data_IF_898462147532
#
_entry.id   IF_898462147532
#
_cell.length_a   1.000
_cell.length_b   1.000
_cell.length_c   1.000
_cell.angle_alpha   90.00
_cell.angle_beta   90.00
_cell.angle_gamma   90.00
#
_symmetry.space_group_name_H-M   'P 1'
#
loop_
_entity.id
_entity.type
_entity.pdbx_description
1 polymer ?
#
# COMPACT_ATOMS: atom_id res chain seq x y z
N UNK A 1 -2.50 17.57 6.54
CA UNK A 1 -4.00 16.75 6.25
C UNK A 1 -3.47 15.83 7.75
N UNK A 2 -4.72 15.14 8.14
CA UNK A 2 -4.47 14.52 9.50
C UNK A 2 -4.59 12.91 9.39
N UNK A 3 -3.58 12.49 8.03
CA UNK A 3 -3.67 11.05 7.50
C UNK A 3 -3.79 10.08 9.14
N UNK A 4 -3.42 10.30 10.18
CA UNK A 4 -3.79 9.55 11.26
C UNK A 4 -5.25 9.30 11.95
N UNK A 5 -5.60 10.51 11.61
CA UNK A 5 -7.27 10.04 12.30
C UNK A 5 -8.24 9.56 11.06
N UNK A 6 -7.64 9.79 9.56
CA UNK A 6 -8.46 8.49 8.21
C UNK A 6 -7.80 8.37 7.07
N UNK A 7 -7.50 7.33 6.78
CA UNK A 7 -6.52 7.36 5.56
C UNK A 7 -7.87 6.94 4.65
N UNK A 8 -9.16 7.56 4.14
CA UNK A 8 -9.98 7.49 3.27
C UNK A 8 -10.03 8.02 1.97
N UNK A 9 -9.90 7.31 0.77
CA UNK A 9 -9.73 8.13 -0.17
C UNK A 9 -11.24 7.65 -1.00
N UNK A 10 -11.42 8.38 -2.29
CA UNK A 10 -12.48 8.32 -2.59
C UNK A 10 -12.18 7.15 -3.80
N UNK A 11 -13.10 6.12 -4.47
CA UNK A 11 -12.79 5.49 -4.92
C UNK A 11 -13.49 5.09 -6.42
N UNK A 12 -14.43 6.40 -6.74
CA UNK A 12 -15.01 6.74 -7.79
C UNK A 12 -16.61 6.61 -7.23
N UNK A 13 -17.31 6.47 -8.61
CA UNK A 13 -18.94 6.17 -8.14
C UNK A 13 -19.22 4.62 -9.03
N UNK A 14 -20.39 4.23 -7.84
CA UNK A 14 -20.48 3.05 -8.23
C UNK A 14 -21.84 2.89 -9.38
N UNK A 15 -22.44 1.83 -9.48
CA UNK A 15 -23.47 1.91 -10.55
C UNK A 15 -25.02 2.25 -9.96
N UNK A 16 -24.80 2.82 -8.84
CA UNK A 16 -25.55 3.94 -8.08
C UNK A 16 -25.61 5.44 -8.27
N UNK A 17 -24.43 5.99 -8.68
CA UNK A 17 -23.61 6.98 -8.88
C UNK A 17 -23.86 8.10 -6.90
N UNK A 18 -23.48 6.52 -6.72
CA UNK A 18 -22.92 6.69 -5.50
C UNK A 18 -21.64 7.01 -5.13
N UNK A 19 -20.43 8.17 -4.48
CA UNK A 19 -18.81 7.77 -4.15
C UNK A 19 -18.87 6.82 -3.14
N UNK A 20 -18.01 5.81 -3.70
CA UNK A 20 -17.74 4.90 -2.84
C UNK A 20 -15.84 5.49 -2.57
N UNK A 21 -15.48 5.22 -0.97
CA UNK A 21 -14.50 5.20 -0.20
C UNK A 21 -13.70 4.26 -0.40
N UNK A 22 -12.37 3.88 0.58
CA UNK A 22 -11.82 2.65 0.84
C UNK A 22 -10.90 3.66 2.28
N UNK A 23 -11.22 3.31 3.23
CA UNK A 23 -10.61 3.88 4.53
C UNK A 23 -9.63 2.53 4.83
N UNK A 24 -8.36 3.18 5.23
CA UNK A 24 -7.59 1.46 5.15
C UNK A 24 -7.46 2.24 6.75
N UNK A 25 -7.78 2.90 7.77
CA UNK A 25 -7.54 2.73 8.93
C UNK A 25 -7.90 1.38 9.90
N UNK A 26 -6.97 0.96 10.19
CA UNK A 26 -7.09 -0.31 11.18
C UNK A 26 -8.29 -0.13 11.84
N UNK A 27 -9.40 0.65 12.60
CA UNK A 27 -10.59 0.64 12.99
C UNK A 27 -11.83 -0.01 12.22
N UNK A 28 -11.64 0.79 10.84
CA UNK A 28 -12.18 0.48 10.24
C UNK A 28 -12.70 -0.21 9.21
N UNK A 29 -11.05 -0.68 8.49
CA UNK A 29 -11.14 -1.23 7.08
C UNK A 29 -10.19 -2.40 7.94
N UNK A 30 -9.37 -2.19 8.93
CA UNK A 30 -8.66 -3.21 9.53
C UNK A 30 -6.84 -2.85 8.38
N UNK A 31 -5.93 -3.93 8.78
CA UNK A 31 -4.94 -4.11 7.63
C UNK A 31 -5.07 -3.58 6.44
N UNK A 32 -5.76 -4.63 6.06
CA UNK A 32 -5.54 -5.10 4.55
C UNK A 32 -7.00 -4.37 3.82
N UNK A 33 -7.39 -3.33 3.22
CA UNK A 33 -7.96 -3.13 2.03
C UNK A 33 -8.34 -4.21 0.72
N UNK A 34 -9.66 -4.54 0.87
CA UNK A 34 -9.69 -5.85 -0.33
C UNK A 34 -10.76 -4.91 -1.40
N UNK A 35 -10.95 -4.88 -2.31
CA UNK A 35 -11.38 -4.79 -3.45
C UNK A 35 -11.80 -5.91 -4.43
N UNK A 36 -12.81 -6.23 -4.69
CA UNK A 36 -13.04 -7.28 -5.42
C UNK A 36 -14.24 -7.15 -6.40
N UNK A 37 -13.85 -7.71 -7.69
CA UNK A 37 -14.80 -7.01 -8.88
C UNK A 37 -14.63 -8.57 -9.82
N UNK A 38 -15.30 -8.68 -10.07
CA UNK A 38 -15.59 -9.81 -11.67
C UNK A 38 -14.23 -9.18 -12.59
N UNK A 39 -13.79 -10.37 -12.97
CA UNK A 39 -12.28 -10.02 -13.60
C UNK A 39 -12.77 -9.47 -14.72
N UNK A 40 -11.63 -7.97 -15.28
CA UNK A 40 -12.02 -7.82 -16.64
C UNK A 40 -12.45 -6.56 -16.68
N UNK A 41 -13.68 -5.78 -15.76
CA UNK A 41 -14.40 -5.02 -15.75
C UNK A 41 -13.96 -4.19 -13.99
N UNK A 42 -13.76 -2.66 -14.77
CA UNK A 42 -13.88 -2.14 -13.51
C UNK A 42 -12.82 -1.69 -12.27
N UNK A 43 -12.56 -2.88 -11.71
CA UNK A 43 -11.41 -3.49 -10.66
C UNK A 43 -10.31 -2.81 -11.18
N UNK A 44 -9.79 -2.41 -12.20
CA UNK A 44 -8.11 -1.62 -12.44
C UNK A 44 -8.86 -0.78 -11.89
N UNK A 45 -9.66 0.10 -12.25
CA UNK A 45 -10.50 1.24 -12.31
C UNK A 45 -10.44 1.89 -11.31
N UNK A 46 -11.24 0.92 -10.05
CA UNK A 46 -11.41 1.54 -9.07
C UNK A 46 -9.67 1.41 -8.07
N UNK A 47 -8.54 0.57 -8.32
CA UNK A 47 -7.54 0.47 -7.95
C UNK A 47 -6.92 2.10 -8.51
N UNK A 48 -6.95 2.20 -9.75
CA UNK A 48 -6.33 3.93 -10.11
C UNK A 48 -7.30 4.74 -9.87
N UNK A 49 -8.44 4.61 -9.57
CA UNK A 49 -8.92 5.74 -9.18
C UNK A 49 -8.75 6.11 -7.30
N UNK A 50 -8.47 5.10 -6.76
CA UNK A 50 -8.10 5.06 -5.24
C UNK A 50 -6.38 5.35 -5.18
N UNK A 51 -5.08 5.03 -6.31
CA UNK A 51 -4.36 5.60 -6.28
C UNK A 51 -4.00 7.37 -6.35
N UNK A 52 -5.05 7.71 -7.52
CA UNK A 52 -5.00 9.18 -7.48
C UNK A 52 -5.53 10.10 -6.90
N UNK A 53 -6.79 9.59 -6.14
CA UNK A 53 -7.27 10.20 -4.95
C UNK A 53 -6.55 10.08 -3.98
N UNK A 54 -5.89 9.36 -3.23
CA UNK A 54 -5.32 9.36 -1.99
C UNK A 54 -3.63 10.33 -2.78
N UNK A 55 -3.00 10.16 -3.71
CA UNK A 55 -1.86 10.84 -4.15
C UNK A 55 -2.65 12.36 -3.76
N UNK A 56 -3.22 12.72 -4.40
CA UNK A 56 -4.03 13.90 -4.40
C UNK A 56 -4.29 14.73 -3.16
N UNK A 57 -5.03 13.64 -1.93
CA UNK A 57 -4.79 14.33 -0.58
C UNK A 57 -3.97 14.28 0.37
N UNK A 58 -2.68 13.12 0.16
CA UNK A 58 -2.04 13.00 0.75
C UNK A 58 -0.50 12.90 0.24
N UNK A 59 0.39 13.38 1.69
CA UNK A 59 1.82 13.50 0.79
C UNK A 59 2.41 12.92 0.65
N UNK A 60 3.29 12.53 -0.30
CA UNK A 60 3.90 11.25 -0.54
C UNK A 60 5.15 11.14 1.19
N UNK A 61 5.26 11.42 1.63
CA UNK A 61 5.56 11.39 2.89
C UNK A 61 4.53 11.00 4.09
N UNK A 62 3.50 10.66 3.82
CA UNK A 62 2.12 10.13 4.53
C UNK A 62 2.03 9.19 3.89
N UNK A 63 1.83 8.91 2.58
CA UNK A 63 1.24 7.87 1.68
C UNK A 63 2.42 7.53 0.66
N UNK A 64 2.35 5.96 0.30
CA UNK A 64 3.37 5.48 -0.82
C UNK A 64 2.62 4.11 -1.53
N UNK A 65 3.06 4.32 -2.23
CA UNK A 65 2.37 2.64 -3.09
C UNK A 65 3.29 1.48 -3.69
N UNK A 66 3.18 0.27 -3.00
CA UNK A 66 4.12 -0.42 -4.20
C UNK A 66 2.88 -1.38 -5.11
N UNK A 67 3.33 -1.24 -6.41
CA UNK A 67 2.12 -1.74 -7.26
C UNK A 67 2.57 -3.54 -7.45
N UNK A 68 1.70 -4.52 -7.44
CA UNK A 68 2.46 -5.54 -7.98
C UNK A 68 1.42 -5.73 -8.91
N UNK A 69 1.92 -5.69 -10.67
CA UNK A 69 0.86 -6.10 -11.57
C UNK A 69 2.23 -6.61 -12.58
N UNK A 70 1.63 -8.52 -12.83
CA UNK A 70 2.40 -8.88 -13.18
C UNK A 70 1.90 -9.61 -14.87
N UNK A 71 0.62 -8.86 -15.50
CA UNK A 71 0.15 -9.05 -16.47
C UNK A 71 0.65 -7.47 -17.36
N UNK A 72 1.97 -7.45 -17.15
CA UNK A 72 2.24 -6.60 -18.42
C UNK A 72 2.63 -5.25 -18.06
N UNK A 73 2.57 -4.61 -17.04
CA UNK A 73 2.59 -3.69 -16.31
C UNK A 73 1.70 -2.21 -16.10
N UNK A 74 0.69 -2.43 -16.73
CA UNK A 74 0.09 -1.31 -17.52
C UNK A 74 -0.43 -0.57 -16.20
N UNK A 75 -0.80 -1.29 -15.03
CA UNK A 75 -0.97 0.08 -13.65
C UNK A 75 0.48 0.63 -13.47
N UNK A 76 1.66 -0.34 -13.35
CA UNK A 76 2.66 0.76 -13.12
C UNK A 76 2.63 1.34 -14.40
N UNK A 77 3.17 1.21 -15.27
CA UNK A 77 3.37 2.33 -16.30
C UNK A 77 2.82 3.64 -15.95
N UNK A 78 1.52 3.68 -16.12
CA UNK A 78 0.09 4.62 -15.56
C UNK A 78 0.91 5.80 -14.42
N UNK A 79 1.23 5.01 -13.21
CA UNK A 79 1.72 5.69 -12.26
C UNK A 79 3.10 5.72 -12.16
N UNK A 80 4.03 5.50 -13.19
CA UNK A 80 5.46 5.49 -12.89
C UNK A 80 6.32 7.09 -12.44
N UNK A 81 5.48 7.49 -12.78
CA UNK A 81 5.91 9.19 -12.73
C UNK A 81 5.66 9.91 -11.48
N UNK A 82 4.67 9.08 -10.82
CA UNK A 82 3.80 9.53 -9.79
C UNK A 82 5.10 10.04 -8.85
N UNK A 83 5.18 10.60 -7.49
CA UNK A 83 5.98 10.59 -6.34
C UNK A 83 5.89 9.21 -5.26
N UNK A 84 4.94 9.28 -5.17
CA UNK A 84 3.95 8.32 -4.13
C UNK A 84 4.21 6.80 -5.01
N UNK A 85 4.43 6.59 -5.65
CA UNK A 85 5.13 5.16 -6.16
C UNK A 85 6.38 5.10 -5.64
N UNK A 86 6.56 3.98 -4.77
CA UNK A 86 7.64 3.77 -3.97
C UNK A 86 8.57 2.42 -4.41
N UNK A 87 7.38 1.19 -5.21
CA UNK A 87 8.42 0.37 -5.52
C UNK A 87 7.00 -0.22 -6.99
N UNK A 88 7.38 -1.42 -7.41
CA UNK A 88 6.85 -1.86 -8.42
C UNK A 88 7.58 -3.32 -8.91
N UNK A 89 6.27 -4.20 -9.20
CA UNK A 89 6.71 -5.57 -9.07
C UNK A 89 6.41 -6.39 -10.59
N UNK A 90 6.63 -6.30 -11.73
CA UNK A 90 6.06 -6.70 -12.93
C UNK A 90 6.46 -8.29 -12.98
N UNK A 91 7.14 -8.63 -12.91
CA UNK A 91 7.68 -10.34 -12.79
C UNK A 91 7.49 -10.77 -12.16
N UNK A 92 6.86 -12.28 -11.83
CA UNK A 92 6.65 -13.18 -10.45
C UNK A 92 7.48 -14.17 -11.04
N UNK A 93 8.57 -14.46 -11.93
CA UNK A 93 9.34 -15.58 -11.49
C UNK A 93 10.22 -15.98 -9.95
N UNK A 94 10.21 -16.58 -10.19
CA UNK A 94 11.13 -17.26 -8.82
C UNK A 94 11.66 -16.21 -7.91
N UNK A 95 12.66 -15.83 -8.64
CA UNK A 95 13.78 -14.79 -8.12
C UNK A 95 13.50 -13.63 -8.25
N UNK A 96 12.70 -12.76 -8.70
CA UNK A 96 11.52 -11.48 -8.60
C UNK A 96 10.21 -11.86 -7.47
N UNK A 97 10.53 -13.34 -7.02
CA UNK A 97 9.02 -13.33 -5.81
C UNK A 97 10.70 -13.33 -4.32
N UNK A 98 11.28 -13.74 -4.82
CA UNK A 98 12.64 -14.16 -3.42
C UNK A 98 12.88 -12.69 -3.30
N UNK A 99 13.35 -11.95 -4.39
CA UNK A 99 14.05 -10.48 -4.18
C UNK A 99 12.56 -9.75 -3.48
N UNK A 100 11.84 -9.48 -3.72
CA UNK A 100 10.51 -8.78 -3.17
C UNK A 100 10.04 -8.92 -1.97
N UNK A 101 9.81 -10.07 -1.45
CA UNK A 101 9.69 -10.63 0.01
C UNK A 101 10.83 -10.39 0.85
N UNK A 102 11.97 -10.70 0.48
CA UNK A 102 13.80 -9.78 1.16
C UNK A 102 13.34 -8.74 1.00
N UNK A 103 13.04 -7.86 0.21
CA UNK A 103 12.52 -5.80 0.01
C UNK A 103 11.64 -5.94 1.22
N UNK A 104 10.28 -6.38 1.13
CA UNK A 104 9.22 -6.03 2.20
C UNK A 104 9.59 -6.36 3.47
N UNK A 105 10.79 -7.60 4.09
CA UNK A 105 10.64 -7.91 4.96
C UNK A 105 12.21 -6.73 5.59
N UNK A 106 13.00 -6.04 4.46
CA UNK A 106 14.06 -5.29 5.04
C UNK A 106 13.20 -4.18 5.70
N UNK A 107 12.02 -3.55 4.85
CA UNK A 107 11.38 -2.67 4.91
C UNK A 107 10.83 -2.62 6.54
N UNK A 108 10.42 -3.54 6.60
CA UNK A 108 9.69 -4.08 7.67
C UNK A 108 10.71 -3.80 9.21
N UNK A 109 11.47 -4.36 9.07
CA UNK A 109 12.94 -4.44 9.82
C UNK A 109 13.43 -2.68 10.30
N UNK A 110 13.66 -1.96 8.96
CA UNK A 110 13.99 -1.02 8.81
C UNK A 110 13.24 0.41 9.89
N UNK A 111 11.84 0.00 9.57
CA UNK A 111 10.64 0.71 9.96
C UNK A 111 10.72 0.57 11.67
N UNK A 112 11.21 -0.70 12.11
CA UNK A 112 11.27 -1.21 13.61
C UNK A 112 12.38 -0.58 13.88
N UNK A 113 13.16 -0.72 13.67
CA UNK A 113 14.52 -0.29 14.24
C UNK A 113 14.48 1.46 14.16
N UNK A 114 13.91 2.02 12.98
CA UNK A 114 13.42 3.61 13.29
C UNK A 114 12.83 3.92 14.16
N UNK A 115 11.54 2.98 14.57
CA UNK A 115 10.59 3.51 15.72
C UNK A 115 11.11 3.28 17.24
N UNK A 116 11.73 2.23 17.05
CA UNK A 116 12.69 1.82 18.22
C UNK A 116 13.39 3.65 18.46
N UNK A 117 14.32 3.55 17.73
CA UNK A 117 15.06 5.05 17.74
C UNK A 117 13.98 6.36 18.28
N UNK A 118 13.16 6.03 17.61
CA UNK A 118 12.10 7.34 17.99
C UNK A 118 11.29 7.38 18.92
N UNK A 119 11.48 6.06 20.14
CA UNK A 119 10.51 5.99 20.83
C UNK A 119 9.09 5.72 20.41
N UNK A 120 8.32 5.03 19.42
CA UNK A 120 7.34 5.56 19.43
C UNK A 120 7.26 3.79 18.78
N UNK A 121 5.87 3.26 18.76
CA UNK A 121 5.29 2.03 18.11
C UNK A 121 4.43 1.71 17.04
N UNK A 122 3.93 3.42 16.65
CA UNK A 122 2.85 3.14 15.94
C UNK A 122 3.50 4.12 14.31
N UNK A 123 3.35 3.89 13.54
CA UNK A 123 3.30 4.56 12.51
C UNK A 123 2.46 6.39 11.94
N UNK A 124 1.38 6.66 12.79
CA UNK A 124 0.75 7.88 13.16
C UNK A 124 2.08 8.51 13.87
N UNK A 125 2.02 8.41 14.80
CA UNK A 125 3.24 8.80 15.95
C UNK A 125 4.56 9.07 15.29
N UNK A 126 5.16 8.06 14.50
CA UNK A 126 6.06 8.58 13.31
C UNK A 126 5.92 9.70 12.79
N UNK A 127 4.87 9.44 12.22
CA UNK A 127 4.81 10.85 10.88
C UNK A 127 4.62 12.17 11.45
N UNK A 128 3.76 11.94 12.75
CA UNK A 128 3.68 13.24 13.49
C UNK A 128 5.12 13.33 14.26
N UNK A 129 6.03 13.00 14.00
CA UNK A 129 7.45 12.84 14.84
C UNK A 129 8.01 14.07 13.01
N UNK A 130 8.06 13.29 12.07
CA UNK A 130 8.35 13.80 10.89
C UNK A 130 7.92 15.03 10.93
N UNK A 131 6.93 15.18 10.74
CA UNK A 131 5.87 16.87 10.55
C UNK A 131 6.55 17.54 11.71
N UNK A 132 6.49 17.78 12.60
CA UNK A 132 7.46 18.20 13.84
C UNK A 132 9.03 18.11 13.45
N UNK A 133 9.93 18.19 12.32
CA UNK A 133 11.06 17.81 12.56
C UNK A 133 12.17 17.26 13.36
N UNK A 134 11.50 16.17 14.17
CA UNK A 134 12.21 15.60 15.03
C UNK A 134 12.83 14.24 15.12
N UNK A 135 12.58 13.82 13.29
CA UNK A 135 12.86 12.51 13.10
C UNK A 135 13.50 13.03 11.53
N UNK A 136 14.29 12.62 10.81
CA UNK A 136 15.36 12.69 9.50
C UNK A 136 14.39 11.75 8.23
N UNK A 137 13.98 10.55 8.46
CA UNK A 137 13.72 9.69 7.31
C UNK A 137 12.30 10.01 7.80
N UNK A 138 11.66 10.02 6.35
CA UNK A 138 9.92 10.01 6.51
C UNK A 138 9.50 8.54 6.19
N UNK A 139 8.55 8.06 6.54
CA UNK A 139 8.03 6.84 6.83
C UNK A 139 6.90 6.63 6.23
N UNK A 140 6.14 6.84 5.12
CA UNK A 140 4.62 7.20 4.77
C UNK A 140 3.98 5.46 5.57
N UNK A 141 2.91 5.90 5.20
CA UNK A 141 2.05 4.49 5.11
C UNK A 141 2.47 3.51 3.68
N UNK A 142 2.48 2.75 3.41
CA UNK A 142 2.95 1.81 2.77
C UNK A 142 1.56 0.96 2.44
N UNK A 143 1.37 1.59 1.08
CA UNK A 143 -0.16 0.15 0.87
C UNK A 143 0.75 -0.42 -0.66
N UNK A 144 0.66 -1.51 -0.24
CA UNK A 144 0.84 -2.77 -1.44
C UNK A 144 -0.62 -3.06 -2.13
N UNK A 145 -0.80 -2.61 -3.42
CA UNK A 145 -1.49 -2.88 -4.16
C UNK A 145 -1.21 -4.18 -5.50
N UNK A 146 -2.09 -5.35 -5.43
CA UNK A 146 -1.68 -6.36 -6.17
C UNK A 146 -3.03 -6.66 -6.92
N UNK A 147 -2.66 -6.44 -8.44
CA UNK A 147 -3.68 -6.01 -9.52
C UNK A 147 -3.61 -7.61 -9.90
N UNK A 148 -4.67 -8.29 -9.96
CA UNK A 148 -5.52 -9.88 -10.19
C UNK A 148 -4.56 -10.45 -9.12
N UNK A 149 -5.29 -9.97 -8.03
CA UNK A 149 -5.12 -11.09 -6.54
C UNK A 149 -5.20 -12.60 -6.99
N UNK A 150 -6.23 -13.14 -7.32
CA UNK A 150 -6.53 -14.44 -8.00
C UNK A 150 -5.65 -15.41 -8.49
N UNK A 151 -4.82 -14.90 -9.55
CA UNK A 151 -4.18 -14.80 -11.00
C UNK A 151 -2.62 -15.50 -9.42
N UNK A 152 -2.53 -14.25 -8.77
CA UNK A 152 -1.51 -14.31 -8.04
C UNK A 152 -1.24 -15.11 -7.17
N UNK A 153 -2.55 -15.43 -6.51
CA UNK A 153 -2.65 -16.57 -5.33
C UNK A 153 -3.00 -18.23 -5.96
N UNK A 154 -3.09 -18.15 -7.27
CA UNK A 154 -3.22 -19.42 -8.00
C UNK A 154 -1.92 -19.81 -8.71
N UNK A 155 -0.43 -18.54 -8.44
CA UNK A 155 0.58 -19.17 -9.37
C UNK A 155 1.70 -19.29 -8.26
N UNK A 156 1.37 -17.97 -7.27
CA UNK A 156 2.64 -17.75 -6.22
C UNK A 156 1.81 -17.82 -4.83
N UNK A 157 0.91 -19.21 -4.85
CA UNK A 157 0.22 -19.37 -3.02
C UNK A 157 0.87 -19.03 -1.61
N UNK A 158 2.87 -19.44 -1.77
CA UNK A 158 3.13 -18.97 -0.59
C UNK A 158 3.72 -17.67 -1.11
N UNK A 159 4.01 -16.97 -1.84
CA UNK A 159 4.43 -15.65 -1.98
C UNK A 159 3.42 -14.80 -1.34
N UNK A 160 1.94 -15.18 -2.16
CA UNK A 160 0.67 -14.20 -1.34
C UNK A 160 1.01 -14.60 0.23
N UNK A 161 0.85 -16.08 1.01
CA UNK A 161 0.97 -16.17 1.92
C UNK A 161 1.88 -15.24 2.94
N UNK A 162 2.85 -15.32 2.28
CA UNK A 162 3.99 -14.22 3.39
C UNK A 162 3.73 -12.83 2.76
N UNK A 163 2.82 -12.25 2.31
CA UNK A 163 2.49 -10.91 1.69
C UNK A 163 1.72 -10.68 2.52
N UNK A 164 0.56 -11.17 3.06
CA UNK A 164 -0.18 -11.48 3.45
C UNK A 164 0.45 -11.37 5.19
N UNK A 165 0.79 -12.53 5.51
CA UNK A 165 1.61 -12.19 6.82
C UNK A 165 2.93 -11.02 7.35
N UNK A 166 3.75 -10.07 6.40
CA UNK A 166 4.04 -9.54 6.12
C UNK A 166 3.37 -8.28 6.47
N UNK A 167 2.04 -7.94 6.01
CA UNK A 167 1.06 -7.16 5.96
C UNK A 167 0.64 -7.32 7.56
N UNK A 168 0.19 -8.40 7.97
CA UNK A 168 -0.35 -8.52 8.97
C UNK A 168 1.00 -7.87 10.76
N UNK A 169 1.94 -8.37 10.09
CA UNK A 169 2.80 -7.91 11.18
C UNK A 169 3.00 -6.82 11.31
N UNK A 170 3.39 -6.14 10.07
CA UNK A 170 3.56 -4.22 9.77
C UNK A 170 2.34 -3.77 9.96
N UNK A 171 1.30 -3.74 10.42
CA UNK A 171 0.04 -2.97 10.30
C UNK A 171 0.62 -1.98 11.29
N UNK A 172 1.06 -2.04 12.29
CA UNK A 172 1.27 -0.87 13.17
C UNK A 172 2.34 0.07 12.68
N UNK A 173 3.33 -0.67 11.87
CA UNK A 173 4.64 -0.26 10.75
C UNK A 173 3.99 0.92 9.57
N UNK A 174 2.72 0.53 9.34
CA UNK A 174 1.86 1.27 8.31
C UNK A 174 1.71 0.50 7.33
N UNK A 175 2.31 -0.35 7.40
CA UNK A 175 2.29 -1.29 5.39
C UNK A 175 0.83 -2.35 5.75
N UNK A 176 0.60 -2.27 4.65
CA UNK A 176 -0.89 -2.41 4.14
C UNK A 176 -1.32 -2.79 2.69
#
# INVERSE_FOLDING_TARGET
SQIYKTMAAPLGVNAKDEIVTLDLHEKFHGPHGLVAGTTGSGKSEILQSYILSAATIFHPYEIGFVIIDFKGGGMVNQFRNLPHLIGAITNIDGNEVQRSLKSIKAELMKRQNLFAQAGVNHIDKYIELYKEKKVQTALPHLVIIVDEFAELKAEQPDFMKELISAARIGRSLGVH
#
